data_IF_939484253861
#
_entry.id   IF_939484253861
#
_cell.length_a   1.000
_cell.length_b   1.000
_cell.length_c   1.000
_cell.angle_alpha   90.00
_cell.angle_beta   90.00
_cell.angle_gamma   90.00
#
_symmetry.space_group_name_H-M   'P 1'
#
loop_
_entity.id
_entity.type
_entity.pdbx_description
1 polymer ?
#
# COMPACT_ATOMS: atom_id res chain seq x y z
N UNK A 1 -13.61 10.97 6.67
CA UNK A 1 -12.73 10.10 6.33
C UNK A 1 -12.38 8.74 6.27
N UNK A 2 -12.64 8.36 4.98
CA UNK A 2 -12.80 6.67 5.08
C UNK A 2 -12.00 6.42 3.57
N UNK A 3 -10.88 4.99 3.63
CA UNK A 3 -10.76 4.90 2.17
C UNK A 3 -12.12 4.52 1.37
N UNK A 4 -12.69 5.39 0.25
CA UNK A 4 -13.69 5.04 -0.90
C UNK A 4 -13.50 3.90 -1.82
N UNK A 5 -12.31 3.79 -2.28
CA UNK A 5 -12.09 2.92 -3.14
C UNK A 5 -10.19 2.60 -3.18
N UNK A 6 -9.65 1.34 -3.95
CA UNK A 6 -8.40 0.91 -4.57
C UNK A 6 -8.53 1.12 -6.26
N UNK A 7 -7.68 1.68 -6.85
CA UNK A 7 -7.63 1.72 -7.66
C UNK A 7 -6.28 1.25 -8.27
N UNK A 8 -5.86 -0.14 -9.57
CA UNK A 8 -4.92 -0.62 -9.78
C UNK A 8 -4.77 -0.71 -11.09
N UNK A 9 -3.64 -1.02 -11.54
CA UNK A 9 -3.02 -1.13 -13.07
C UNK A 9 -2.00 -1.87 -13.22
N UNK A 10 -1.90 -3.07 -13.64
CA UNK A 10 -0.40 -4.20 -13.82
C UNK A 10 -0.36 -4.32 -12.33
N UNK A 11 -0.81 -4.60 -11.44
CA UNK A 11 -0.26 -5.12 -10.20
C UNK A 11 -0.19 -6.24 -9.90
N UNK A 12 0.78 -6.96 -9.41
CA UNK A 12 0.76 -8.25 -9.39
C UNK A 12 -0.07 -9.33 -10.10
N UNK A 13 -0.94 -9.97 -10.00
CA UNK A 13 -2.03 -10.96 -10.18
C UNK A 13 -2.70 -9.87 -11.25
N UNK A 14 -3.10 -8.58 -11.00
CA UNK A 14 -3.92 -7.80 -11.83
C UNK A 14 -3.22 -6.97 -12.61
N UNK A 15 -3.38 -7.78 -14.27
CA UNK A 15 -2.59 -7.43 -15.45
C UNK A 15 -3.67 -5.75 -15.96
N UNK A 16 -4.82 -5.26 -15.98
CA UNK A 16 -5.95 -4.90 -16.37
C UNK A 16 -6.30 -3.79 -15.16
N UNK A 17 -6.62 -2.36 -15.16
CA UNK A 17 -7.10 -1.97 -14.80
C UNK A 17 -8.20 -2.44 -13.75
N UNK A 18 -7.97 -2.32 -12.53
CA UNK A 18 -9.25 -2.69 -12.16
C UNK A 18 -9.36 -1.51 -10.57
N UNK A 19 -10.71 -1.07 -10.04
CA UNK A 19 -11.09 -0.71 -8.54
C UNK A 19 -11.66 -1.27 -7.97
N UNK A 20 -11.22 -0.95 -6.88
CA UNK A 20 -12.25 -2.04 -5.45
C UNK A 20 -13.04 -1.21 -5.03
N UNK A 21 -14.41 -0.83 -4.99
CA UNK A 21 -14.64 0.16 -4.03
C UNK A 21 -15.02 -0.80 -2.36
N UNK A 22 -15.18 0.54 -1.44
CA UNK A 22 -15.20 0.37 -0.26
C UNK A 22 -15.96 1.66 0.88
N UNK A 23 -17.34 0.24 1.21
CA UNK A 23 -18.17 0.87 1.83
C UNK A 23 -17.64 1.53 3.37
N UNK A 24 -17.92 2.50 4.03
CA UNK A 24 -18.06 2.94 5.47
C UNK A 24 -18.74 1.79 6.11
N UNK A 25 -18.00 1.10 6.97
CA UNK A 25 -18.22 0.00 8.46
C UNK A 25 -17.50 -1.24 7.84
N UNK A 26 -18.22 -1.92 7.25
CA UNK A 26 -17.25 -3.27 7.01
C UNK A 26 -17.77 -3.68 5.63
N UNK A 27 -16.12 -4.18 5.11
CA UNK A 27 -16.10 -4.38 3.65
C UNK A 27 -15.59 -5.96 3.68
N UNK A 28 -16.07 -7.12 3.12
CA UNK A 28 -15.63 -8.24 3.13
C UNK A 28 -14.96 -8.57 1.80
N UNK A 29 -14.06 -9.40 1.57
CA UNK A 29 -13.25 -9.43 0.39
C UNK A 29 -13.16 -11.29 0.31
N UNK A 30 -13.92 -11.95 -0.38
CA UNK A 30 -13.65 -13.00 -0.58
C UNK A 30 -13.23 -14.15 -2.03
N UNK A 31 -13.21 -15.11 -2.22
CA UNK A 31 -12.78 -15.73 -3.00
C UNK A 31 -11.51 -17.01 -3.22
N UNK A 32 -11.55 -17.75 -4.42
CA UNK A 32 -10.71 -19.40 -4.14
C UNK A 32 -9.22 -18.82 -3.05
N UNK A 33 -8.69 -19.99 -3.22
CA UNK A 33 -6.98 -19.10 -2.84
C UNK A 33 -6.38 -19.54 -4.18
N UNK A 34 -5.53 -18.41 -4.30
CA UNK A 34 -4.53 -17.64 -5.50
C UNK A 34 -5.06 -16.89 -6.13
N UNK A 35 -6.40 -16.61 -5.92
CA UNK A 35 -7.60 -15.47 -6.78
C UNK A 35 -7.22 -13.81 -6.49
N UNK A 36 -5.81 -14.04 -5.65
CA UNK A 36 -5.17 -12.07 -5.62
C UNK A 36 -5.74 -11.55 -4.36
N UNK A 37 -6.67 -11.65 -3.90
CA UNK A 37 -7.03 -11.23 -2.38
C UNK A 37 -6.69 -10.58 -1.76
N UNK A 38 -5.47 -11.19 -1.17
CA UNK A 38 -4.33 -10.42 -0.49
C UNK A 38 -3.04 -9.36 -1.25
N UNK A 39 -3.73 -9.27 -2.52
CA UNK A 39 -2.79 -8.47 -3.24
C UNK A 39 -3.47 -7.01 -3.40
N UNK A 40 -4.57 -7.32 -2.55
CA UNK A 40 -5.06 -5.87 -2.60
C UNK A 40 -4.73 -5.01 -1.25
N UNK A 41 -4.86 -6.03 -0.17
CA UNK A 41 -3.96 -5.54 0.85
C UNK A 41 -2.97 -4.80 0.55
N UNK A 42 -1.79 -5.66 0.20
CA UNK A 42 -0.37 -5.35 -1.22
C UNK A 42 -0.81 -4.00 -1.44
N UNK A 43 -1.60 -4.03 -2.35
CA UNK A 43 -1.64 -2.87 -3.06
C UNK A 43 -2.04 -1.51 -2.28
N UNK A 44 -2.69 -1.67 -1.32
CA UNK A 44 -2.45 -0.48 -0.11
C UNK A 44 -1.28 -0.42 0.38
N UNK A 45 -0.89 -1.07 0.94
CA UNK A 45 0.32 -0.83 1.95
C UNK A 45 1.50 -0.66 0.31
N UNK A 46 1.27 -0.94 -0.52
CA UNK A 46 2.27 -0.42 -1.24
C UNK A 46 2.20 1.29 -1.76
N UNK A 47 0.96 1.64 -1.91
CA UNK A 47 0.52 2.82 -1.85
C UNK A 47 1.65 4.10 -0.95
N UNK A 48 1.28 3.36 0.41
CA UNK A 48 1.09 3.90 1.73
C UNK A 48 3.16 4.13 1.80
N UNK A 49 4.02 2.93 1.34
CA UNK A 49 5.65 2.75 1.16
C UNK A 49 5.92 2.34 2.35
N UNK A 50 5.95 0.93 2.63
CA UNK A 50 6.71 0.37 3.85
C UNK A 50 8.20 -0.02 3.61
N UNK A 51 8.67 0.17 4.66
CA UNK A 51 10.35 0.22 5.01
C UNK A 51 11.25 -0.74 4.22
N UNK A 52 10.40 -1.87 3.62
CA UNK A 52 10.90 -2.92 3.25
C UNK A 52 9.82 -3.45 2.13
N UNK A 53 10.71 -4.44 1.01
CA UNK A 53 9.60 -4.99 0.13
C UNK A 53 9.19 -6.16 0.27
N UNK A 54 9.98 -6.68 1.32
CA UNK A 54 9.19 -8.00 1.96
C UNK A 54 8.14 -7.98 2.92
N UNK A 55 7.59 -6.70 3.46
CA UNK A 55 6.46 -6.08 3.92
C UNK A 55 5.22 -6.33 3.12
N UNK A 56 5.73 -5.96 1.66
CA UNK A 56 4.51 -6.63 0.51
C UNK A 56 4.55 -7.87 -0.27
N UNK A 57 5.45 -8.45 0.64
CA UNK A 57 5.54 -9.92 -0.13
C UNK A 57 5.89 -9.95 -1.18
N UNK A 58 7.08 -9.20 -1.60
CA UNK A 58 8.21 -9.07 -2.87
C UNK A 58 9.45 -9.02 -2.33
N UNK A 59 10.18 -9.82 -3.22
CA UNK A 59 12.01 -9.61 -3.01
C UNK A 59 12.37 -8.42 -3.81
N UNK A 60 11.72 -8.38 -4.84
CA UNK A 60 11.73 -6.57 -5.10
C UNK A 60 10.78 -6.03 -5.98
N UNK A 61 10.42 -4.52 -5.58
CA UNK A 61 9.72 -3.62 -5.93
C UNK A 61 9.35 -3.92 -7.51
N UNK A 62 9.90 -4.17 -8.06
CA UNK A 62 9.78 -4.36 -9.99
C UNK A 62 9.10 -5.71 -9.82
N UNK A 63 9.00 -6.57 -8.76
CA UNK A 63 8.43 -8.27 -8.82
C UNK A 63 6.38 -8.19 -8.36
N UNK A 64 6.37 -6.46 -8.27
CA UNK A 64 4.98 -6.05 -7.35
C UNK A 64 4.23 -5.80 -9.74
N UNK A 65 5.30 -5.79 -10.55
CA UNK A 65 4.48 -5.54 -11.65
C UNK A 65 3.72 -6.77 -12.66
N UNK A 66 2.97 -6.59 -12.96
CA UNK A 66 2.29 -8.09 -13.67
C UNK A 66 3.10 -8.66 -14.61
N UNK A 67 3.52 -9.61 -14.57
CA UNK A 67 4.30 -10.70 -15.32
C UNK A 67 3.57 -10.85 -16.41
N UNK A 68 2.78 -11.22 -16.98
CA UNK A 68 2.15 -11.55 -17.64
C UNK A 68 1.21 -12.70 -17.62
N UNK A 69 1.14 -13.61 -16.34
CA UNK A 69 0.54 -14.60 -15.89
C UNK A 69 0.94 -15.73 -16.81
N UNK A 70 -0.43 -16.65 -17.06
CA UNK A 70 -0.02 -17.57 -18.41
C UNK A 70 -0.32 -17.43 -19.63
N UNK A 71 -0.52 -16.46 -20.07
CA UNK A 71 -1.20 -15.77 -21.57
C UNK A 71 -0.74 -14.69 -21.98
N UNK A 72 -0.34 -13.77 -21.09
CA UNK A 72 -0.54 -12.60 -21.14
C UNK A 72 1.07 -11.64 -21.21
N UNK A 73 1.07 -10.67 -21.68
CA UNK A 73 2.38 -9.84 -21.52
C UNK A 73 2.78 -9.33 -20.59
N UNK A 74 3.99 -9.31 -20.38
CA UNK A 74 4.74 -8.70 -18.97
C UNK A 74 4.18 -7.25 -19.00
N UNK A 75 4.07 -6.71 -17.86
CA UNK A 75 3.71 -4.84 -17.82
C UNK A 75 5.47 -4.56 -17.93
N UNK A 76 6.06 -3.21 -18.28
CA UNK A 76 7.36 -2.37 -18.10
C UNK A 76 6.58 -1.55 -16.43
N UNK A 77 5.30 -1.73 -15.89
CA UNK A 77 5.23 -0.30 -14.90
C UNK A 77 3.86 -1.23 -14.50
N UNK A 78 3.92 -0.44 -12.92
CA UNK A 78 2.09 -0.56 -12.17
C UNK A 78 2.25 0.32 -11.59
N UNK A 79 0.90 0.88 -11.42
CA UNK A 79 0.22 1.85 -10.23
C UNK A 79 -1.07 1.82 -9.46
N UNK A 80 -1.03 2.18 -8.44
CA UNK A 80 -2.10 1.59 -7.58
C UNK A 80 -2.25 3.08 -6.97
N UNK A 81 -3.32 3.46 -7.21
CA UNK A 81 -3.79 4.83 -5.88
C UNK A 81 -5.04 4.62 -5.20
N UNK A 82 -5.12 4.65 -4.15
CA UNK A 82 -5.55 5.22 -2.84
C UNK A 82 -6.56 5.98 -2.78
N UNK A 83 -7.86 5.76 -2.84
CA UNK A 83 -8.71 7.34 -2.48
C UNK A 83 -9.42 7.44 -1.35
N UNK A 84 -9.53 8.33 -0.96
CA UNK A 84 -9.59 8.69 0.47
C UNK A 84 -11.03 9.96 0.56
N UNK A 85 -11.91 9.82 1.24
CA UNK A 85 -13.31 10.97 1.82
C UNK A 85 -12.64 11.68 2.00
N UNK A 86 -12.68 12.84 2.25
CA UNK A 86 -11.94 13.79 2.70
C UNK A 86 -12.75 15.12 3.42
N UNK A 87 -13.84 14.65 3.68
CA UNK A 87 -14.87 16.37 3.88
C UNK A 87 -15.01 17.02 5.36
N UNK A 88 -14.11 15.70 6.38
CA UNK A 88 -13.57 16.46 7.61
C UNK A 88 -12.27 17.18 7.49
N UNK A 89 -11.37 17.11 6.63
CA UNK A 89 -10.31 17.62 6.24
C UNK A 89 -9.24 17.36 7.49
N UNK A 90 -9.10 16.12 7.46
CA UNK A 90 -8.40 14.92 8.19
C UNK A 90 -7.21 14.85 7.65
N UNK A 91 -7.24 14.42 5.99
CA UNK A 91 -5.95 15.28 5.09
C UNK A 91 -5.96 16.58 5.28
N UNK A 92 -5.02 17.15 5.23
CA UNK A 92 -4.75 18.82 5.12
C UNK A 92 -4.78 18.98 3.48
N UNK A 93 -5.61 19.01 3.06
CA UNK A 93 -6.05 18.94 1.42
C UNK A 93 -7.17 19.45 1.68
N UNK A 94 -7.31 21.00 0.82
CA UNK A 94 -8.96 21.46 0.58
C UNK A 94 -9.64 20.89 -0.82
N UNK A 95 -9.69 19.62 -0.65
CA UNK A 95 -10.67 18.75 -1.65
C UNK A 95 -11.15 17.85 -0.89
N UNK A 96 -12.44 17.66 -1.38
CA UNK A 96 -13.53 16.46 -0.28
C UNK A 96 -13.24 14.63 -0.79
N UNK A 97 -12.14 14.55 -1.96
CA UNK A 97 -11.54 13.47 -2.07
C UNK A 97 -10.11 13.35 -2.51
N UNK A 98 -9.17 13.09 -1.49
CA UNK A 98 -7.90 12.89 -2.16
C UNK A 98 -7.46 11.83 -2.28
N UNK A 99 -6.15 11.48 -3.39
CA UNK A 99 -6.20 10.48 -4.41
C UNK A 99 -4.78 10.57 -4.21
N UNK A 100 -4.05 9.27 -3.07
CA UNK A 100 -2.62 9.07 -3.32
C UNK A 100 -2.43 8.00 -4.39
N UNK A 101 -1.39 8.44 -4.91
CA UNK A 101 -0.99 7.55 -5.97
C UNK A 101 0.66 6.69 -6.07
N UNK A 102 0.87 5.78 -6.17
CA UNK A 102 2.23 5.59 -6.64
C UNK A 102 2.36 4.47 -7.44
N UNK A 103 3.40 4.77 -8.42
CA UNK A 103 3.45 4.05 -9.40
C UNK A 103 4.90 3.77 -9.85
N UNK A 104 5.59 2.35 -10.09
CA UNK A 104 6.74 2.09 -10.44
C UNK A 104 7.22 1.35 -11.42
N UNK A 105 7.85 1.99 -12.42
CA UNK A 105 8.56 1.57 -13.89
C UNK A 105 9.64 0.81 -14.16
N UNK A 106 9.40 0.25 -14.43
CA UNK A 106 10.97 -0.72 -15.01
C UNK A 106 11.78 0.59 -15.43
N UNK A 107 13.38 0.66 -15.22
CA UNK A 107 14.43 1.68 -16.35
C UNK A 107 14.75 1.20 -16.76
N UNK A 108 15.06 2.18 -18.46
CA UNK A 108 16.14 1.42 -19.45
C UNK A 108 17.08 0.87 -19.16
N UNK A 109 17.76 1.25 -17.90
CA UNK A 109 19.03 1.25 -17.40
C UNK A 109 19.18 -0.41 -16.70
N UNK A 110 19.73 -1.40 -17.18
CA UNK A 110 19.67 -3.11 -16.63
C UNK A 110 18.99 -3.09 -15.31
N UNK A 111 18.68 -2.52 -14.20
CA UNK A 111 18.50 -3.01 -13.24
C UNK A 111 17.85 -2.14 -12.32
N UNK A 112 17.72 -1.22 -13.05
CA UNK A 112 16.62 -0.04 -12.14
C UNK A 112 15.28 0.29 -11.96
N UNK A 113 14.68 0.97 -11.29
CA UNK A 113 13.02 1.08 -11.44
C UNK A 113 13.25 2.55 -10.91
N UNK A 114 12.61 3.35 -11.73
CA UNK A 114 11.61 4.45 -10.84
C UNK A 114 10.81 4.39 -10.35
N UNK A 115 10.77 5.29 -9.03
CA UNK A 115 9.02 5.21 -8.07
C UNK A 115 8.48 6.62 -8.57
N UNK A 116 7.24 7.30 -8.60
CA UNK A 116 6.33 8.11 -8.79
C UNK A 116 5.43 8.13 -7.85
N UNK A 117 4.89 9.11 -7.25
CA UNK A 117 4.41 9.52 -6.24
C UNK A 117 3.35 10.92 -6.89
N UNK A 118 1.88 10.75 -6.26
CA UNK A 118 1.29 11.87 -6.78
C UNK A 118 0.13 12.01 -5.62
N UNK A 119 -0.01 12.85 -5.37
CA UNK A 119 -1.51 13.50 -4.68
C UNK A 119 -2.34 14.37 -5.26
N UNK A 120 -3.47 13.56 -5.42
CA UNK A 120 -4.78 14.48 -7.21
C UNK A 120 -3.79 14.62 -8.04
N UNK A 121 -3.37 13.21 -8.84
CA UNK A 121 -2.42 13.61 -9.69
C UNK A 121 -1.69 14.46 -10.21
N UNK A 122 -1.20 15.81 -8.77
CA UNK A 122 0.11 16.19 -8.88
C UNK A 122 0.64 15.27 -8.82
N UNK A 123 2.26 15.66 -8.89
CA UNK A 123 3.80 14.96 -8.90
C UNK A 123 4.01 15.33 -6.97
N UNK A 124 4.35 14.37 -6.42
CA UNK A 124 4.69 15.09 -5.35
C UNK A 124 6.05 13.90 -4.52
N UNK A 125 6.91 14.72 -3.76
CA UNK A 125 7.92 13.99 -3.26
C UNK A 125 7.05 12.93 -2.08
N UNK A 126 8.64 11.89 -1.88
CA UNK A 126 7.86 10.78 -1.21
C UNK A 126 7.94 11.28 0.02
N UNK A 127 8.33 12.54 0.83
CA UNK A 127 8.71 12.92 1.90
C UNK A 127 7.06 13.72 2.10
N UNK A 128 6.68 14.57 1.13
CA UNK A 128 5.24 15.34 1.47
C UNK A 128 3.93 14.45 0.99
N UNK A 129 4.13 12.93 0.50
CA UNK A 129 3.02 12.04 0.08
C UNK A 129 2.91 11.47 1.97
N UNK A 130 4.13 11.42 2.47
CA UNK A 130 4.45 10.70 3.58
C UNK A 130 3.60 11.92 4.84
N UNK A 131 4.01 12.87 5.07
CA UNK A 131 3.80 13.62 5.62
C UNK A 131 1.79 14.10 5.78
N UNK A 132 1.24 14.08 4.35
CA UNK A 132 -0.32 13.94 4.55
C UNK A 132 -0.28 12.83 4.87
N UNK A 133 0.14 12.04 4.62
CA UNK A 133 -0.69 10.39 5.45
C UNK A 133 -0.47 10.09 6.74
N UNK A 134 0.63 11.05 7.26
CA UNK A 134 1.07 11.18 8.53
C UNK A 134 0.11 11.88 9.68
N UNK A 135 -0.67 12.96 9.02
CA UNK A 135 -1.56 13.82 9.25
C UNK A 135 -2.77 13.24 9.81
N UNK A 136 -3.00 12.49 9.14
CA UNK A 136 -4.30 11.40 8.57
C UNK A 136 -3.95 9.92 9.97
N UNK A 137 -2.83 9.96 10.95
CA UNK A 137 -2.62 8.90 11.15
C UNK A 137 -2.23 7.30 10.39
N UNK A 138 -2.51 7.60 8.88
CA UNK A 138 -1.81 6.40 8.54
C UNK A 138 -0.41 6.17 7.79
N UNK A 139 -0.13 5.27 8.49
CA UNK A 139 1.38 4.57 8.56
C UNK A 139 1.39 3.21 7.88
N UNK A 140 2.48 2.98 6.75
CA UNK A 140 2.70 1.78 6.79
C UNK A 140 3.21 0.81 8.46
N UNK A 141 3.54 1.25 9.09
CA UNK A 141 4.09 0.43 10.09
C UNK A 141 3.11 0.86 11.31
N UNK A 142 2.10 1.52 11.15
CA UNK A 142 1.09 1.53 12.16
C UNK A 142 0.00 0.22 12.11
N UNK A 143 -0.69 -0.08 13.44
CA UNK A 143 -0.93 -0.84 13.65
C UNK A 143 -2.72 -0.97 12.72
N UNK A 144 -2.71 -0.35 11.52
CA UNK A 144 -3.94 -0.36 11.03
C UNK A 144 -4.13 -1.03 9.79
N UNK A 145 -3.02 -1.58 9.60
CA UNK A 145 -2.89 -3.07 8.93
C UNK A 145 -2.22 -4.71 9.66
N UNK A 146 -3.10 -5.43 9.47
CA UNK A 146 -2.69 -6.96 10.23
C UNK A 146 -2.38 -7.73 9.17
N UNK A 147 -1.02 -7.98 8.71
CA UNK A 147 -1.37 -9.41 7.41
C UNK A 147 -1.20 -11.05 7.89
N UNK A 148 -1.30 -11.72 6.71
CA UNK A 148 -1.19 -12.81 7.09
C UNK A 148 0.28 -13.61 7.78
N UNK A 149 0.24 -13.85 8.88
CA UNK A 149 0.97 -14.90 10.04
C UNK A 149 1.44 -13.40 11.15
N UNK A 150 1.13 -12.06 11.05
CA UNK A 150 1.42 -11.73 11.97
C UNK A 150 0.76 -11.75 13.28
N UNK A 151 -0.60 -12.78 13.72
CA UNK A 151 -0.79 -13.29 14.71
C UNK A 151 0.25 -14.46 15.30
N UNK A 152 0.54 -15.14 14.34
CA UNK A 152 1.85 -16.13 14.60
C UNK A 152 2.98 -15.30 15.05
N UNK A 153 3.32 -14.41 14.12
CA UNK A 153 4.82 -13.50 14.91
C UNK A 153 4.34 -13.04 16.60
N UNK A 154 2.84 -12.44 16.56
CA UNK A 154 2.83 -12.01 17.88
C UNK A 154 2.55 -12.87 19.00
N UNK A 155 2.15 -14.54 18.82
CA UNK A 155 2.96 -15.52 19.72
C UNK A 155 4.23 -16.01 19.96
N UNK A 156 4.85 -16.33 18.37
CA UNK A 156 6.28 -16.10 19.18
C UNK A 156 7.35 -15.26 19.08
N UNK A 157 6.73 -14.21 19.39
CA UNK A 157 8.22 -13.02 19.74
C UNK A 157 8.30 -13.54 20.78
N UNK A 158 9.73 -13.11 21.15
CA UNK A 158 10.45 -12.94 22.43
C UNK A 158 9.97 -11.70 23.36
N UNK A 159 9.68 -11.83 25.16
CA UNK A 159 9.83 -10.92 25.91
C UNK A 159 9.98 -9.87 25.41
N UNK A 160 11.97 -9.47 24.53
CA UNK A 160 12.15 -8.18 24.77
C UNK A 160 11.52 -7.68 23.40
N UNK A 161 11.43 -8.55 22.41
CA UNK A 161 10.79 -8.25 21.02
C UNK A 161 8.98 -7.34 21.31
N UNK A 162 8.50 -7.85 22.19
CA UNK A 162 7.10 -7.75 22.58
C UNK A 162 7.05 -6.31 23.41
N UNK A 163 8.33 -6.12 23.91
CA UNK A 163 8.39 -4.86 24.76
C UNK A 163 8.71 -3.59 24.35
N UNK A 164 9.34 -3.82 22.90
CA UNK A 164 9.99 -3.09 21.54
C UNK A 164 8.77 -2.32 20.89
N UNK A 165 7.70 -3.19 21.05
CA UNK A 165 6.30 -2.65 20.42
C UNK A 165 5.56 -1.97 21.54
N UNK A 166 5.66 -2.30 22.42
CA UNK A 166 4.78 -1.28 23.78
C UNK A 166 6.13 0.09 23.60
N UNK A 167 7.49 0.03 23.58
CA UNK A 167 8.34 1.17 23.85
C UNK A 167 7.96 1.80 22.36
N UNK A 168 7.72 1.42 21.28
CA UNK A 168 7.08 2.48 19.87
C UNK A 168 6.07 2.86 20.34
N UNK A 169 4.83 2.07 20.54
CA UNK A 169 3.65 2.94 20.79
C UNK A 169 3.59 4.06 22.06
N UNK A 170 4.01 3.52 23.15
CA UNK A 170 4.35 4.95 24.10
C UNK A 170 5.41 6.04 23.35
N UNK A 171 6.06 5.79 22.52
CA UNK A 171 6.88 7.25 22.10
C UNK A 171 8.37 7.38 23.16
N UNK A 172 8.66 6.23 23.37
CA UNK A 172 9.95 6.18 24.52
C UNK A 172 11.25 5.76 24.01
N UNK A 173 10.71 5.08 22.18
CA UNK A 173 11.87 4.69 21.66
C UNK A 173 12.48 6.12 21.00
N UNK A 174 13.87 6.02 20.89
CA UNK A 174 14.79 6.59 20.35
C UNK A 174 15.10 6.18 19.18
#
# INVERSE_FOLDING_TARGET
MHLKKVRMKNFKSFGNKMEIPFKEGYTNITGPNGSGKSNIADAILFVLGPKSSKEIRAGRLTDLIYNGGKEGKPADKCKVSLIFENEDRTIPVDENEVTFTRKIQISDNEQGYNSYFYINGRTSTLTEFQDLLSHARISPGGYNIVQQGDISKIVEMSSTERRKILDDISGISS
#
